data_IF_897958910180
#
_entry.id   IF_897958910180
#
_cell.length_a   1.000
_cell.length_b   1.000
_cell.length_c   1.000
_cell.angle_alpha   90.00
_cell.angle_beta   90.00
_cell.angle_gamma   90.00
#
_symmetry.space_group_name_H-M   'P 1'
#
loop_
_entity.id
_entity.type
_entity.pdbx_description
1 polymer ?
#
# COMPACT_ATOMS: atom_id res chain seq x y z
N UNK A 1 15.43 -16.74 11.20
CA UNK A 1 14.44 -17.30 10.12
C UNK A 1 13.36 -16.23 9.89
N UNK A 2 13.13 -15.46 10.79
CA UNK A 2 11.88 -14.52 11.35
C UNK A 2 12.04 -13.16 11.33
N UNK A 3 13.61 -12.78 11.64
CA UNK A 3 14.23 -11.52 10.81
C UNK A 3 14.67 -10.76 9.84
N UNK A 4 15.29 -12.12 8.69
CA UNK A 4 15.26 -11.62 7.05
C UNK A 4 13.43 -11.39 6.37
N UNK A 5 12.55 -11.84 6.74
CA UNK A 5 11.64 -11.65 5.87
C UNK A 5 10.86 -9.98 6.21
N UNK A 6 11.35 -10.00 7.27
CA UNK A 6 10.70 -8.42 7.58
C UNK A 6 11.62 -7.62 7.21
N UNK A 7 12.93 -7.71 7.18
CA UNK A 7 14.19 -6.64 6.70
C UNK A 7 14.14 -7.02 5.19
N UNK A 8 13.63 -8.21 4.16
CA UNK A 8 13.34 -7.74 3.20
C UNK A 8 11.81 -6.89 2.61
N UNK A 9 10.82 -7.11 3.17
CA UNK A 9 9.72 -6.18 2.96
C UNK A 9 9.81 -4.79 2.86
N UNK A 10 10.36 -4.22 4.27
CA UNK A 10 10.81 -2.98 4.25
C UNK A 10 12.01 -2.08 2.87
N UNK A 11 13.09 -3.12 2.64
CA UNK A 11 13.37 -2.79 1.80
C UNK A 11 12.68 -2.79 0.51
N UNK A 12 12.01 -3.80 0.17
CA UNK A 12 10.89 -3.62 -1.25
C UNK A 12 10.29 -2.45 -0.89
N UNK A 13 9.34 -2.55 0.25
CA UNK A 13 8.89 -1.17 0.33
C UNK A 13 9.30 0.10 0.01
N UNK A 14 10.10 0.09 0.22
CA UNK A 14 11.00 1.51 0.19
C UNK A 14 11.29 1.86 -1.12
N UNK A 15 11.82 0.57 -2.42
CA UNK A 15 11.76 0.87 -3.36
C UNK A 15 10.75 1.03 -4.24
N UNK A 16 9.67 0.64 -4.22
CA UNK A 16 8.03 0.95 -4.54
C UNK A 16 7.92 2.35 -4.13
N UNK A 17 7.80 3.07 -3.07
CA UNK A 17 6.97 4.39 -2.31
C UNK A 17 8.45 5.05 -3.40
N UNK A 18 9.72 5.13 -3.12
CA UNK A 18 10.70 5.89 -3.79
C UNK A 18 10.45 5.95 -5.71
N UNK A 19 10.07 4.51 -6.36
CA UNK A 19 9.70 4.60 -7.75
C UNK A 19 8.53 5.60 -7.81
N UNK A 20 6.69 5.23 -6.93
CA UNK A 20 5.95 5.95 -6.80
C UNK A 20 6.11 7.29 -6.75
N UNK A 21 6.66 8.01 -5.69
CA UNK A 21 7.50 9.28 -5.75
C UNK A 21 8.23 10.14 -6.99
N UNK A 22 8.95 8.80 -7.58
CA UNK A 22 9.67 9.82 -8.59
C UNK A 22 8.71 9.90 -9.92
N UNK A 23 7.97 8.56 -9.88
CA UNK A 23 7.04 8.81 -10.92
C UNK A 23 5.65 10.02 -10.80
N UNK A 24 5.36 10.15 -9.24
CA UNK A 24 4.69 11.21 -8.97
C UNK A 24 5.18 12.90 -9.00
N UNK A 25 6.31 12.90 -9.17
CA UNK A 25 7.03 13.87 -9.48
C UNK A 25 7.24 14.35 -11.16
N UNK A 26 7.64 13.12 -11.74
CA UNK A 26 7.11 13.52 -13.39
C UNK A 26 6.26 13.55 -13.82
N UNK A 27 4.68 13.83 -13.05
CA UNK A 27 3.54 13.96 -13.79
C UNK A 27 3.12 14.75 -12.74
N UNK A 28 4.09 15.61 -12.41
CA UNK A 28 3.44 17.13 -11.38
C UNK A 28 2.58 16.83 -10.42
N UNK A 29 2.48 15.50 -9.73
CA UNK A 29 1.94 15.25 -8.53
C UNK A 29 2.04 15.94 -7.37
N UNK A 30 1.12 16.77 -6.82
CA UNK A 30 1.09 17.44 -5.61
C UNK A 30 1.71 16.39 -4.84
N UNK A 31 2.15 17.01 -2.94
CA UNK A 31 2.96 16.64 -2.41
C UNK A 31 1.60 15.44 -1.21
N UNK A 32 0.22 16.01 -1.68
CA UNK A 32 -0.71 15.69 -0.63
C UNK A 32 -1.45 14.59 -1.73
N UNK A 33 -1.40 14.10 -2.48
CA UNK A 33 -2.03 13.27 -4.04
C UNK A 33 -0.81 12.28 -4.27
N UNK A 34 0.50 12.06 -3.50
CA UNK A 34 1.36 11.44 -3.54
C UNK A 34 1.77 10.14 -2.21
N UNK A 35 1.41 9.05 -2.48
CA UNK A 35 1.15 7.88 -1.56
C UNK A 35 2.12 8.03 -0.34
N UNK A 36 2.23 7.86 0.82
CA UNK A 36 2.76 7.90 1.91
C UNK A 36 3.11 7.07 2.90
N UNK A 37 2.69 5.89 2.32
CA UNK A 37 2.71 4.20 3.07
C UNK A 37 2.02 3.08 1.91
N UNK A 38 2.61 2.10 1.68
CA UNK A 38 2.00 0.62 1.48
C UNK A 38 2.05 0.06 2.34
N UNK A 39 1.54 -1.10 2.08
CA UNK A 39 1.26 -2.93 2.41
C UNK A 39 1.52 -3.42 1.63
N UNK A 40 2.86 -4.25 1.62
CA UNK A 40 2.77 -5.44 0.40
C UNK A 40 2.10 -6.58 0.96
N UNK A 41 0.79 -6.85 -0.10
CA UNK A 41 0.58 -8.04 0.25
C UNK A 41 0.78 -9.54 -1.23
N UNK A 42 0.74 -10.73 -0.50
CA UNK A 42 1.09 -11.79 -1.88
C UNK A 42 -0.03 -12.34 -2.36
N UNK A 43 -1.42 -12.02 -1.79
CA UNK A 43 -2.73 -12.45 -2.16
C UNK A 43 -2.59 -11.61 -3.84
N UNK A 44 -2.98 -11.61 -4.82
CA UNK A 44 -3.82 -11.16 -5.78
C UNK A 44 -5.13 -10.81 -6.02
N UNK A 45 -5.34 -9.48 -6.42
CA UNK A 45 -7.18 -9.46 -6.43
C UNK A 45 -7.54 -10.35 -7.67
N UNK A 46 -8.87 -11.16 -7.33
CA UNK A 46 -9.28 -11.87 -8.61
C UNK A 46 -10.49 -11.42 -8.67
N UNK A 47 -11.49 -11.93 -9.60
CA UNK A 47 -12.92 -11.98 -9.53
C UNK A 47 -13.49 -13.33 -8.51
N UNK A 48 -12.21 -14.76 -8.34
CA UNK A 48 -12.51 -15.78 -7.76
C UNK A 48 -12.91 -15.39 -5.82
N UNK A 49 -11.77 -14.24 -5.51
CA UNK A 49 -11.92 -13.87 -4.02
C UNK A 49 -12.81 -12.44 -4.16
N UNK A 50 -13.37 -12.26 -5.15
CA UNK A 50 -14.44 -11.22 -4.72
C UNK A 50 -13.82 -10.09 -4.72
N UNK A 51 -12.71 -9.87 -5.26
CA UNK A 51 -12.29 -8.45 -4.96
C UNK A 51 -11.67 -7.48 -6.43
N UNK A 52 -12.23 -8.23 -7.35
CA UNK A 52 -12.39 -7.94 -8.93
C UNK A 52 -14.27 -7.73 -9.15
N UNK A 53 -14.38 -6.51 -9.65
CA UNK A 53 -15.63 -6.63 -10.82
C UNK A 53 -15.45 -7.75 -12.13
N UNK A 54 -16.58 -8.33 -12.53
CA UNK A 54 -16.04 -8.84 -14.02
C UNK A 54 -15.48 -8.70 -14.91
N UNK A 55 -15.62 -7.14 -15.12
CA UNK A 55 -14.38 -6.54 -16.07
C UNK A 55 -12.95 -6.13 -15.25
N UNK A 56 -12.37 -6.85 -14.26
CA UNK A 56 -11.24 -6.42 -13.57
C UNK A 56 -11.05 -5.03 -12.95
N UNK A 57 -12.26 -4.73 -12.76
CA UNK A 57 -11.96 -3.27 -11.68
C UNK A 57 -11.99 -4.05 -10.68
N UNK A 58 -11.13 -2.72 -9.70
CA UNK A 58 -11.08 -3.03 -7.86
C UNK A 58 -12.30 -2.83 -7.46
N UNK A 59 -13.23 -3.42 -6.70
CA UNK A 59 -14.43 -3.57 -5.84
C UNK A 59 -14.01 -2.86 -4.49
N UNK A 60 -13.83 -1.80 -4.29
CA UNK A 60 -13.19 -0.82 -2.92
C UNK A 60 -13.78 -1.12 -2.18
N UNK A 61 -14.85 -1.43 -1.78
CA UNK A 61 -15.89 -1.74 -0.44
C UNK A 61 -15.29 -3.27 0.31
N UNK A 62 -15.25 -3.96 -0.87
CA UNK A 62 -14.42 -5.36 -0.56
C UNK A 62 -12.85 -5.91 -0.21
N UNK A 63 -12.19 -4.81 -0.85
CA UNK A 63 -11.04 -4.09 -0.75
C UNK A 63 -11.03 -4.05 0.80
N UNK A 64 -11.42 -2.99 1.01
CA UNK A 64 -11.35 -1.95 2.30
C UNK A 64 -11.81 -2.61 3.38
N UNK A 65 -12.41 -3.35 3.08
CA UNK A 65 -13.42 -4.36 4.22
C UNK A 65 -12.20 -5.74 4.62
N UNK A 66 -11.48 -6.03 3.58
CA UNK A 66 -10.45 -7.30 3.73
C UNK A 66 -9.09 -6.94 4.32
N UNK A 67 -8.76 -5.58 4.27
CA UNK A 67 -7.28 -5.53 4.73
C UNK A 67 -7.86 -3.67 5.64
N UNK A 68 -9.01 -3.93 5.64
CA UNK A 68 -9.07 -2.71 6.94
C UNK A 68 -8.12 -2.66 8.50
N UNK A 69 -7.72 -3.99 8.88
CA UNK A 69 -6.75 -3.63 9.98
C UNK A 69 -5.19 -3.43 9.50
N UNK A 70 -5.45 -3.55 8.17
CA UNK A 70 -3.67 -3.35 7.42
C UNK A 70 -3.52 -1.80 7.40
N UNK A 71 -4.72 -1.17 6.60
CA UNK A 71 -4.77 0.59 6.06
C UNK A 71 -5.00 0.57 8.00
N UNK A 72 -5.72 0.52 8.91
CA UNK A 72 -5.62 1.28 10.36
C UNK A 72 -4.23 0.99 10.66
N UNK A 73 -3.51 0.04 10.35
CA UNK A 73 -2.14 -0.11 10.85
C UNK A 73 -1.14 0.98 10.15
N UNK A 74 -1.67 0.96 8.64
CA UNK A 74 -0.74 1.95 7.86
C UNK A 74 -0.69 3.54 8.66
N UNK A 75 -1.91 3.86 8.48
CA UNK A 75 -2.31 5.28 9.42
C UNK A 75 -1.82 5.61 10.49
N UNK A 76 -2.05 4.29 11.44
CA UNK A 76 -1.42 4.80 12.70
C UNK A 76 0.29 5.12 12.36
N UNK A 77 1.07 4.29 12.06
CA UNK A 77 2.12 4.88 11.71
C UNK A 77 2.30 5.86 11.39
N UNK A 78 1.95 6.58 10.33
CA UNK A 78 2.13 7.85 9.87
C UNK A 78 1.72 8.80 10.90
N UNK A 79 1.03 8.44 11.71
CA UNK A 79 0.63 9.46 12.72
C UNK A 79 1.86 9.31 14.10
N UNK A 80 1.92 8.56 13.97
CA UNK A 80 3.57 8.64 14.92
C UNK A 80 4.66 9.22 14.63
N UNK A 81 5.02 9.60 13.25
CA UNK A 81 5.76 9.98 12.95
C UNK A 81 5.70 11.58 12.78
N UNK A 82 4.54 12.41 13.75
CA UNK A 82 4.36 13.64 13.50
C UNK A 82 4.68 14.19 15.01
N UNK A 83 5.56 13.31 15.66
CA UNK A 83 6.33 14.22 16.94
C UNK A 83 7.24 13.65 17.06
N UNK A 84 8.01 14.48 16.65
CA UNK A 84 9.78 14.94 17.38
C UNK A 84 10.83 15.72 16.92
#
# INVERSE_FOLDING_TARGET
>A
NIINVNLHNELIKNAILKELHERGKMNDLMSYEQVKNIAVISEPFTIENGLLTPTFKIRRYAVEKKYKQTLEGLYKNLQYNVSL
#
